data_IF_719562916390
#
_entry.id   IF_719562916390
#
_cell.length_a   1.000
_cell.length_b   1.000
_cell.length_c   1.000
_cell.angle_alpha   90.00
_cell.angle_beta   90.00
_cell.angle_gamma   90.00
#
_symmetry.space_group_name_H-M   'P 1'
#
loop_
_entity.id
_entity.type
_entity.pdbx_description
1 polymer ?
#
# COMPACT_ATOMS: atom_id res chain seq x y z
N UNK A 1 15.31 -12.42 -77.23
CA UNK A 1 13.73 -13.12 -77.21
C UNK A 1 13.73 -13.56 -75.51
N UNK A 2 12.30 -13.02 -75.01
CA UNK A 2 11.95 -13.21 -73.71
C UNK A 2 12.64 -13.74 -72.84
N UNK A 3 12.71 -13.22 -71.35
CA UNK A 3 12.82 -13.55 -69.97
C UNK A 3 13.31 -15.50 -69.28
N UNK A 4 13.58 -14.74 -68.12
CA UNK A 4 13.49 -14.83 -66.21
C UNK A 4 14.05 -16.12 -66.41
N UNK A 5 14.40 -16.28 -65.10
CA UNK A 5 14.43 -15.78 -63.28
C UNK A 5 15.64 -16.42 -62.66
N UNK A 6 16.00 -15.80 -61.35
CA UNK A 6 16.00 -15.88 -60.24
C UNK A 6 17.30 -15.46 -59.83
N UNK A 7 17.45 -14.70 -58.55
CA UNK A 7 17.33 -14.10 -57.53
C UNK A 7 18.07 -15.02 -56.46
N UNK A 8 19.12 -14.27 -55.89
CA UNK A 8 19.33 -13.96 -53.99
C UNK A 8 20.10 -14.98 -53.34
N UNK A 9 21.25 -14.83 -52.96
CA UNK A 9 21.00 -14.66 -51.07
C UNK A 9 22.56 -14.28 -51.04
N UNK A 10 22.95 -12.93 -50.51
CA UNK A 10 23.66 -12.45 -49.47
C UNK A 10 23.66 -11.22 -49.13
N UNK A 11 23.16 -10.85 -48.42
CA UNK A 11 22.72 -9.02 -48.22
C UNK A 11 23.76 -8.96 -46.81
N UNK A 12 24.62 -7.90 -47.12
CA UNK A 12 25.04 -7.24 -45.93
C UNK A 12 24.62 -6.71 -44.79
N UNK A 13 25.63 -6.91 -43.46
CA UNK A 13 25.11 -7.20 -42.17
C UNK A 13 25.44 -6.07 -41.14
N UNK A 14 25.91 -4.62 -41.68
CA UNK A 14 26.35 -3.42 -40.78
C UNK A 14 24.94 -2.44 -40.16
N UNK A 15 23.93 -2.60 -40.70
CA UNK A 15 22.78 -1.80 -40.19
C UNK A 15 22.39 -2.13 -39.13
N UNK A 16 22.22 -3.00 -38.28
CA UNK A 16 21.77 -3.36 -36.74
C UNK A 16 23.17 -3.27 -35.72
N UNK A 17 23.91 -3.53 -35.87
CA UNK A 17 25.50 -3.40 -35.16
C UNK A 17 25.02 -1.73 -34.29
N UNK A 18 24.51 -0.87 -35.05
CA UNK A 18 24.29 0.54 -34.75
C UNK A 18 23.49 0.82 -33.70
N UNK A 19 22.48 0.16 -34.03
CA UNK A 19 21.09 0.34 -33.44
C UNK A 19 21.54 -0.40 -31.81
N UNK A 20 21.94 -1.74 -32.09
CA UNK A 20 21.92 -1.86 -30.55
C UNK A 20 23.04 -0.91 -29.72
N UNK A 21 24.10 -0.36 -30.38
CA UNK A 21 25.31 0.18 -29.72
C UNK A 21 24.59 1.34 -29.02
N UNK A 22 23.15 1.98 -30.08
CA UNK A 22 22.91 3.22 -29.21
C UNK A 22 21.13 2.98 -28.43
N UNK A 23 21.08 1.78 -28.21
CA UNK A 23 20.25 1.30 -27.09
C UNK A 23 21.32 0.83 -25.76
N UNK A 24 22.09 -0.04 -25.94
CA UNK A 24 23.15 0.24 -25.34
C UNK A 24 23.66 1.31 -24.27
N UNK A 25 23.71 2.39 -24.84
CA UNK A 25 24.15 3.65 -24.21
C UNK A 25 23.30 4.55 -23.22
N UNK A 26 21.80 4.05 -24.06
CA UNK A 26 20.84 4.61 -23.17
C UNK A 26 20.91 3.92 -22.01
N UNK A 27 20.81 2.66 -21.59
CA UNK A 27 20.46 1.56 -20.90
C UNK A 27 21.92 2.08 -19.76
N UNK A 28 22.77 2.15 -19.81
CA UNK A 28 23.93 2.42 -19.26
C UNK A 28 24.44 3.74 -18.54
N UNK A 29 23.45 4.80 -19.21
CA UNK A 29 23.24 6.21 -18.48
C UNK A 29 22.51 5.94 -17.17
N UNK A 30 21.50 5.10 -16.77
CA UNK A 30 21.13 5.17 -15.25
C UNK A 30 21.62 4.45 -15.02
N UNK A 31 22.96 3.92 -14.61
CA UNK A 31 23.30 3.01 -13.58
C UNK A 31 24.53 3.40 -13.14
N UNK A 32 24.76 5.08 -12.66
CA UNK A 32 25.11 5.93 -11.87
C UNK A 32 24.32 7.30 -11.40
N UNK A 33 23.47 6.47 -10.48
CA UNK A 33 22.90 6.70 -9.24
C UNK A 33 23.65 5.67 -8.67
N UNK A 34 23.95 6.14 -7.18
CA UNK A 34 24.65 4.94 -6.09
C UNK A 34 23.21 4.49 -5.48
N UNK A 35 22.08 3.82 -6.07
CA UNK A 35 21.29 3.94 -5.78
C UNK A 35 21.20 2.48 -5.11
N UNK A 36 20.16 2.13 -3.50
CA UNK A 36 20.48 1.68 -2.83
C UNK A 36 20.25 0.38 -3.13
N UNK A 37 20.06 -1.00 -2.85
CA UNK A 37 18.98 -1.95 -3.85
C UNK A 37 17.66 -1.82 -2.91
N UNK A 38 16.93 -1.90 -3.69
CA UNK A 38 14.77 -2.13 -2.86
C UNK A 38 15.21 -3.03 -2.25
N UNK A 39 14.22 -2.62 -0.88
CA UNK A 39 13.68 -3.37 0.03
C UNK A 39 13.44 -4.75 -0.39
N UNK A 40 13.73 -5.87 0.08
CA UNK A 40 13.17 -7.06 0.08
C UNK A 40 11.40 -7.08 0.21
N UNK A 41 11.53 -8.62 -0.90
CA UNK A 41 10.10 -8.49 -0.44
C UNK A 41 9.21 -8.59 1.12
N UNK A 42 7.99 -8.88 1.23
CA UNK A 42 7.72 -9.11 2.14
C UNK A 42 7.67 -10.44 2.75
N UNK A 43 7.97 -11.50 2.28
CA UNK A 43 8.41 -12.67 2.55
C UNK A 43 9.89 -13.23 3.08
N UNK A 44 10.64 -12.44 2.05
CA UNK A 44 11.93 -12.36 2.04
C UNK A 44 12.50 -11.74 3.67
N UNK A 45 11.70 -10.93 3.34
CA UNK A 45 12.05 -10.02 5.26
C UNK A 45 11.73 -10.60 6.27
N UNK A 46 10.40 -11.39 6.31
CA UNK A 46 10.25 -12.38 7.02
C UNK A 46 11.14 -13.59 7.27
N UNK A 47 11.60 -13.85 6.32
CA UNK A 47 12.61 -15.33 5.96
C UNK A 47 13.98 -14.77 7.05
N UNK A 48 14.16 -13.67 6.49
CA UNK A 48 15.47 -12.61 7.36
C UNK A 48 15.07 -13.02 8.82
N UNK A 49 14.36 -12.05 9.37
CA UNK A 49 14.09 -12.64 10.36
C UNK A 49 13.93 -13.46 11.22
N UNK A 50 13.49 -14.70 10.40
CA UNK A 50 13.54 -16.53 10.72
C UNK A 50 14.91 -16.66 11.14
N UNK A 51 15.86 -16.36 10.23
CA UNK A 51 17.27 -16.65 10.31
C UNK A 51 18.21 -15.77 11.35
N UNK A 52 17.72 -14.56 11.52
CA UNK A 52 18.42 -13.71 12.39
C UNK A 52 17.95 -13.84 14.33
N UNK A 53 17.07 -15.23 13.98
CA UNK A 53 16.35 -14.87 15.97
C UNK A 53 15.72 -16.29 15.54
N UNK A 54 16.80 -17.21 14.79
CA UNK A 54 16.62 -18.74 14.88
C UNK A 54 17.61 -18.94 16.48
N UNK A 55 17.14 -20.31 17.19
CA UNK A 55 17.50 -20.50 17.77
C UNK A 55 16.66 -19.99 19.26
N UNK A 56 15.97 -18.92 19.15
CA UNK A 56 14.76 -18.21 20.37
C UNK A 56 13.92 -19.00 20.85
N UNK A 57 13.47 -18.71 21.99
CA UNK A 57 12.01 -19.50 21.90
C UNK A 57 10.77 -18.98 20.84
N UNK A 58 9.95 -20.11 20.42
CA UNK A 58 9.03 -20.12 19.50
C UNK A 58 8.19 -18.52 19.57
N UNK A 59 7.81 -18.20 20.69
CA UNK A 59 7.10 -17.23 20.83
C UNK A 59 7.70 -15.72 20.75
N UNK A 60 8.64 -15.60 21.02
CA UNK A 60 9.67 -14.68 20.15
C UNK A 60 9.84 -14.64 18.98
N UNK A 61 10.17 -15.62 18.46
CA UNK A 61 10.55 -15.52 17.04
C UNK A 61 9.03 -15.39 16.69
N UNK A 62 8.20 -15.54 16.59
CA UNK A 62 6.31 -15.18 15.95
C UNK A 62 6.01 -13.34 16.25
N UNK A 63 6.99 -13.11 17.28
CA UNK A 63 6.65 -11.44 17.85
C UNK A 63 7.65 -11.05 16.99
N UNK A 64 8.65 -11.84 16.73
CA UNK A 64 9.42 -10.97 15.32
C UNK A 64 8.72 -10.96 14.24
N UNK A 65 8.48 -12.10 13.77
CA UNK A 65 7.83 -12.09 12.47
C UNK A 65 6.76 -10.90 12.22
N UNK A 66 5.80 -11.26 13.65
CA UNK A 66 4.95 -10.65 13.39
C UNK A 66 5.01 -8.49 13.22
N UNK A 67 6.00 -8.76 14.28
CA UNK A 67 6.71 -7.06 14.11
C UNK A 67 7.23 -6.76 12.66
N UNK A 68 7.75 -7.38 11.96
CA UNK A 68 8.34 -7.27 10.60
C UNK A 68 7.02 -7.02 9.47
N UNK A 69 6.22 -7.98 9.62
CA UNK A 69 5.32 -7.72 8.97
C UNK A 69 3.79 -6.69 9.12
N UNK A 70 3.68 -6.28 10.53
CA UNK A 70 3.42 -5.16 10.81
C UNK A 70 3.77 -3.67 10.40
N UNK A 71 4.98 -3.38 10.33
CA UNK A 71 5.99 -1.94 9.88
C UNK A 71 5.81 -2.70 8.48
N UNK A 72 6.37 -3.50 7.80
CA UNK A 72 6.27 -3.88 6.26
C UNK A 72 4.78 -2.79 5.55
N UNK A 73 3.69 -3.56 6.34
CA UNK A 73 2.19 -3.65 5.49
C UNK A 73 2.07 -2.13 6.81
N UNK A 74 2.63 -1.19 7.38
CA UNK A 74 2.30 0.17 7.32
C UNK A 74 3.11 0.77 6.73
N UNK A 75 4.27 0.71 5.97
CA UNK A 75 4.95 1.47 5.31
C UNK A 75 4.01 1.32 3.80
N UNK A 76 3.32 0.25 3.38
CA UNK A 76 2.60 -0.23 1.88
C UNK A 76 1.64 1.02 2.49
N UNK A 77 0.92 0.67 3.24
CA UNK A 77 -0.61 1.47 3.10
C UNK A 77 -0.25 2.62 3.52
N UNK A 78 0.72 3.28 3.58
CA UNK A 78 1.10 4.98 4.12
C UNK A 78 1.72 5.33 2.73
N UNK A 79 2.37 4.64 2.24
CA UNK A 79 2.59 4.80 0.62
C UNK A 79 1.64 5.04 -0.18
N UNK A 80 0.59 4.45 -0.32
CA UNK A 80 -0.64 4.43 -1.07
C UNK A 80 -1.42 5.38 -1.01
N UNK A 81 -1.57 5.95 0.96
CA UNK A 81 -2.47 7.37 1.12
C UNK A 81 -1.64 8.46 0.73
N UNK A 82 0.12 8.83 0.56
CA UNK A 82 0.60 9.39 0.19
C UNK A 82 0.37 9.47 -1.58
N UNK A 83 0.30 8.49 -2.17
CA UNK A 83 0.03 9.00 -3.82
C UNK A 83 -1.49 9.67 -3.74
N UNK A 84 -2.49 8.82 -3.27
CA UNK A 84 -3.34 10.04 -2.85
C UNK A 84 -3.47 11.14 -2.47
N UNK A 85 -3.48 11.81 -1.49
CA UNK A 85 -2.58 13.08 -0.68
C UNK A 85 -1.98 13.90 -2.00
N UNK A 86 -0.78 13.61 -3.16
CA UNK A 86 -0.60 13.84 -3.96
C UNK A 86 -1.54 13.98 -5.26
N UNK A 87 -1.86 13.12 -5.63
CA UNK A 87 -3.02 13.40 -6.66
C UNK A 87 -4.22 14.44 -6.11
N UNK A 88 -4.48 14.60 -4.81
CA UNK A 88 -5.88 15.69 -4.20
C UNK A 88 -5.10 16.88 -4.09
N UNK A 89 -3.65 17.08 -4.02
CA UNK A 89 -3.21 18.30 -3.91
C UNK A 89 -2.96 18.59 -5.06
N UNK A 90 -2.60 17.87 -6.39
CA UNK A 90 -2.99 18.45 -7.71
C UNK A 90 -3.94 19.21 -8.06
N UNK A 91 -4.72 18.78 -7.70
CA UNK A 91 -6.46 18.99 -8.05
C UNK A 91 -7.13 20.36 -6.97
N UNK A 92 -6.08 20.84 -5.84
CA UNK A 92 -6.31 21.64 -5.38
C UNK A 92 -5.45 22.83 -5.64
N UNK A 93 -4.12 22.74 -6.47
CA UNK A 93 -3.22 23.43 -6.86
C UNK A 93 -3.85 23.84 -8.17
N UNK A 94 -4.40 23.18 -9.28
CA UNK A 94 -5.13 23.54 -10.14
C UNK A 94 -6.09 24.28 -9.65
N UNK A 95 -7.12 23.85 -9.14
CA UNK A 95 -8.19 24.62 -8.31
C UNK A 95 -8.08 26.00 -8.12
N UNK A 96 -7.46 25.93 -6.76
CA UNK A 96 -6.87 27.56 -7.15
C UNK A 96 -6.13 28.56 -7.95
N UNK A 97 -5.53 28.05 -8.90
CA UNK A 97 -4.81 28.42 -9.63
C UNK A 97 -6.31 29.25 -10.60
N UNK A 98 -6.92 28.13 -11.16
CA UNK A 98 -8.37 28.83 -11.95
C UNK A 98 -8.89 29.57 -11.18
N UNK A 99 -9.65 29.72 -9.80
CA UNK A 99 -10.21 30.49 -9.35
C UNK A 99 -9.37 31.91 -9.21
N UNK A 100 -8.28 32.06 -8.77
CA UNK A 100 -7.55 33.04 -8.51
C UNK A 100 -7.28 34.33 -10.26
N UNK A 101 -7.57 32.94 -11.46
CA UNK A 101 -7.05 34.04 -12.39
C UNK A 101 -8.82 34.35 -12.59
N UNK A 102 -9.97 33.34 -12.60
CA UNK A 102 -11.12 34.12 -12.49
C UNK A 102 -11.34 35.12 -11.99
N UNK A 103 -11.00 35.05 -11.19
CA UNK A 103 -11.53 36.52 -9.45
C UNK A 103 -10.60 37.53 -9.80
N UNK A 104 -9.16 37.53 -10.80
CA UNK A 104 -8.70 38.68 -11.35
C UNK A 104 -9.35 39.12 -12.78
N UNK A 105 -9.73 38.25 -13.06
CA UNK A 105 -10.10 38.78 -14.26
C UNK A 105 -11.79 39.72 -14.41
N UNK A 106 -12.58 39.37 -13.15
CA UNK A 106 -13.73 40.27 -13.13
C UNK A 106 -14.89 39.57 -13.09
N UNK A 107 -14.36 38.18 -13.57
CA UNK A 107 -15.98 36.97 -13.55
C UNK A 107 -16.59 37.09 -12.28
N UNK A 108 -17.66 37.10 -12.20
CA UNK A 108 -18.88 37.29 -11.26
C UNK A 108 -18.86 35.85 -10.51
N UNK A 109 -18.79 34.72 -10.95
CA UNK A 109 -18.86 33.38 -10.52
C UNK A 109 -17.66 33.29 -9.50
N UNK A 110 -16.82 33.90 -9.24
CA UNK A 110 -15.97 33.17 -8.02
C UNK A 110 -15.78 34.43 -6.99
N UNK A 111 -15.68 33.87 -5.54
CA UNK A 111 -15.40 34.76 -4.61
C UNK A 111 -14.39 34.07 -4.03
N UNK A 112 -14.07 35.11 -3.35
CA UNK A 112 -12.53 35.54 -2.07
C UNK A 112 -12.65 34.30 -1.27
N UNK A 113 -14.05 33.89 -0.78
CA UNK A 113 -14.37 32.86 0.23
C UNK A 113 -14.07 31.48 -0.53
N UNK A 114 -14.52 31.47 -1.41
CA UNK A 114 -14.01 30.37 -2.24
C UNK A 114 -12.29 30.02 -2.68
N UNK A 115 -11.93 30.91 -2.98
CA UNK A 115 -10.39 30.73 -3.09
C UNK A 115 -9.94 30.63 -1.78
N UNK A 116 -9.99 30.88 -0.43
CA UNK A 116 -10.01 30.81 0.57
C UNK A 116 -9.53 28.96 1.12
N UNK A 117 -11.11 28.46 0.79
CA UNK A 117 -11.51 27.40 1.12
C UNK A 117 -10.83 26.32 0.41
N UNK A 118 -10.32 26.71 -1.31
CA UNK A 118 -8.93 25.82 -2.13
C UNK A 118 -8.30 25.56 -1.19
N UNK A 119 -7.46 26.64 -1.08
CA UNK A 119 -6.01 27.38 -0.11
C UNK A 119 -6.02 26.62 1.39
N UNK A 120 -7.64 26.29 2.01
CA UNK A 120 -7.08 25.60 3.07
C UNK A 120 -7.15 24.05 2.87
N UNK A 121 -8.32 23.59 1.88
CA UNK A 121 -7.85 22.45 1.08
C UNK A 121 -6.37 21.92 0.95
N UNK A 122 -5.85 22.74 0.59
CA UNK A 122 -4.24 22.60 -0.33
C UNK A 122 -3.17 22.33 0.73
N UNK A 123 -3.88 23.56 1.94
CA UNK A 123 -2.68 23.39 3.14
C UNK A 123 -2.66 22.40 3.89
N UNK A 124 -4.19 21.86 4.26
CA UNK A 124 -4.23 20.70 4.96
C UNK A 124 -3.68 19.00 4.35
N UNK A 125 -3.90 19.55 3.11
CA UNK A 125 -3.44 18.17 2.25
C UNK A 125 -1.65 18.03 2.41
N UNK A 126 -0.78 19.36 2.09
CA UNK A 126 -0.03 19.33 2.53
C UNK A 126 0.55 18.83 4.26
N UNK A 127 0.00 19.52 5.05
CA UNK A 127 0.41 18.69 5.92
C UNK A 127 0.32 16.85 6.60
N UNK A 128 -0.87 16.85 6.11
CA UNK A 128 -0.69 15.32 5.99
C UNK A 128 0.20 14.56 5.07
N UNK A 129 0.68 15.19 4.08
CA UNK A 129 1.63 14.25 3.34
C UNK A 129 3.09 14.64 3.79
N UNK A 130 3.32 15.74 4.90
CA UNK A 130 4.40 15.56 5.53
C UNK A 130 4.49 14.69 6.94
N UNK A 131 3.17 14.32 7.55
CA UNK A 131 3.13 13.61 8.49
C UNK A 131 3.51 12.12 7.69
N UNK A 132 2.70 11.88 6.67
CA UNK A 132 2.83 10.01 6.41
C UNK A 132 3.85 10.30 5.81
N UNK A 133 5.12 11.13 5.06
CA UNK A 133 6.27 10.72 4.78
C UNK A 133 7.17 10.35 6.17
N UNK A 134 6.71 11.21 7.89
CA UNK A 134 7.78 11.14 8.39
C UNK A 134 6.82 9.69 9.10
N UNK A 135 6.15 9.19 8.71
CA UNK A 135 5.36 8.11 9.66
C UNK A 135 6.45 6.86 9.00
N UNK A 136 6.01 7.34 7.52
CA UNK A 136 6.71 6.31 6.84
C UNK A 136 8.27 5.68 7.19
N UNK A 137 9.05 7.25 7.20
CA UNK A 137 10.66 6.97 7.61
C UNK A 137 10.60 6.06 9.22
N UNK A 138 9.67 6.39 10.02
CA UNK A 138 9.94 5.89 11.14
C UNK A 138 9.70 4.21 11.17
N UNK A 139 8.50 3.69 10.45
CA UNK A 139 8.09 2.44 10.15
C UNK A 139 9.46 1.83 9.37
N UNK A 140 9.83 2.06 8.34
CA UNK A 140 11.60 1.66 7.80
C UNK A 140 12.47 1.50 8.74
N UNK A 141 12.32 2.62 9.60
CA UNK A 141 13.56 2.65 10.86
C UNK A 141 13.06 1.53 11.90
N UNK A 142 12.08 1.36 12.19
CA UNK A 142 11.65 0.05 12.81
C UNK A 142 11.84 -1.09 11.89
N UNK A 143 11.96 -1.62 10.80
CA UNK A 143 12.30 -2.45 10.32
C UNK A 143 13.58 -2.84 10.24
N UNK A 144 14.67 -1.51 9.98
CA UNK A 144 15.61 -1.74 9.83
C UNK A 144 16.27 -2.11 11.39
N UNK A 145 15.68 -1.83 12.48
CA UNK A 145 16.48 -2.48 13.57
C UNK A 145 15.93 -3.77 13.83
N UNK A 146 15.21 -4.00 13.13
CA UNK A 146 14.81 -5.89 13.39
C UNK A 146 15.13 -6.81 12.84
N UNK A 147 15.87 -6.12 11.33
CA UNK A 147 16.34 -6.75 10.25
C UNK A 147 17.91 -6.43 10.61
N UNK A 148 18.72 -5.98 11.66
CA UNK A 148 19.83 -5.87 11.74
C UNK A 148 20.72 -5.13 10.82
N UNK A 149 19.97 -4.59 10.06
CA UNK A 149 19.80 -3.43 8.57
C UNK A 149 20.27 -1.86 8.45
N UNK A 150 20.99 -1.39 8.79
CA UNK A 150 21.06 0.01 8.96
C UNK A 150 20.78 0.90 7.90
N UNK A 151 20.90 0.00 6.71
CA UNK A 151 20.73 0.32 5.05
C UNK A 151 19.22 0.60 4.22
N UNK A 152 18.41 0.20 5.55
CA UNK A 152 16.96 -0.18 4.90
C UNK A 152 15.56 1.10 5.29
N UNK A 153 16.36 2.16 6.05
CA UNK A 153 15.66 3.37 5.57
C UNK A 153 15.84 4.04 4.02
N UNK A 154 16.99 4.14 4.11
CA UNK A 154 16.92 4.76 2.43
C UNK A 154 16.66 4.33 0.93
N UNK A 155 16.24 3.05 1.23
CA UNK A 155 16.25 2.21 0.14
C UNK A 155 14.30 1.98 -0.07
N UNK A 156 14.44 2.32 -1.27
CA UNK A 156 12.93 1.96 -2.00
C UNK A 156 12.08 0.83 -1.69
N UNK A 157 11.06 0.60 -1.17
CA UNK A 157 10.32 -0.74 -1.82
C UNK A 157 9.74 -1.24 -2.88
N UNK A 158 10.23 -2.79 -2.74
CA UNK A 158 10.10 -3.42 -4.06
C UNK A 158 8.89 -3.17 -4.10
N UNK A 159 7.79 -3.48 -3.29
CA UNK A 159 6.57 -3.80 -3.31
C UNK A 159 5.81 -2.37 -2.67
N UNK A 160 5.43 -1.37 -3.36
CA UNK A 160 5.08 -0.61 -2.60
C UNK A 160 3.74 -0.28 -2.33
N UNK A 161 2.83 -1.25 -3.07
CA UNK A 161 1.34 -1.60 -3.19
C UNK A 161 0.80 -2.58 -1.99
N UNK A 162 0.06 -2.24 -0.80
CA UNK A 162 -0.83 -3.07 0.00
C UNK A 162 -1.91 -3.85 -0.47
N UNK A 163 -1.80 -5.11 -0.61
CA UNK A 163 -2.58 -5.81 -1.08
C UNK A 163 -3.56 -6.44 0.16
N UNK A 164 -5.03 -6.87 0.23
CA UNK A 164 -5.40 -7.66 1.04
C UNK A 164 -4.64 -9.25 1.17
N UNK A 165 -4.35 -9.93 2.03
CA UNK A 165 -3.88 -11.07 2.42
C UNK A 165 -4.71 -12.39 2.31
N UNK A 166 -4.29 -13.33 1.80
CA UNK A 166 -5.59 -14.27 1.55
C UNK A 166 -5.94 -15.27 2.68
N UNK A 167 -7.09 -15.11 3.23
CA UNK A 167 -7.97 -15.38 4.36
C UNK A 167 -9.46 -16.18 4.26
N UNK A 168 -9.26 -17.15 3.80
CA UNK A 168 -11.00 -17.52 3.12
C UNK A 168 -11.96 -18.42 4.09
N UNK A 169 -11.10 -18.56 5.33
CA UNK A 169 -12.23 -18.99 6.53
C UNK A 169 -13.37 -18.09 6.31
N UNK A 170 -14.39 -18.51 6.60
CA UNK A 170 -15.87 -18.00 7.60
C UNK A 170 -15.97 -19.15 8.65
N UNK A 171 -15.42 -20.24 8.65
CA UNK A 171 -15.98 -20.93 9.97
C UNK A 171 -14.86 -21.36 11.00
N UNK A 172 -14.50 -21.07 12.00
CA UNK A 172 -13.49 -21.22 13.25
C UNK A 172 -13.24 -22.84 13.51
N UNK A 173 -14.32 -23.42 13.22
CA UNK A 173 -13.64 -24.78 13.49
C UNK A 173 -13.06 -25.18 12.25
N UNK A 174 -13.46 -25.31 11.03
CA UNK A 174 -13.07 -24.96 9.67
C UNK A 174 -11.55 -24.72 9.57
N UNK A 175 -11.09 -23.51 9.96
CA UNK A 175 -10.17 -23.04 10.02
C UNK A 175 -8.95 -23.98 10.87
N UNK A 176 -9.46 -23.69 12.16
CA UNK A 176 -8.65 -24.40 13.43
C UNK A 176 -8.12 -25.75 12.76
N UNK A 177 -8.94 -27.00 12.14
CA UNK A 177 -8.80 -27.64 11.69
C UNK A 177 -7.83 -28.09 10.68
N UNK A 178 -7.73 -27.43 9.72
CA UNK A 178 -6.76 -27.23 8.42
C UNK A 178 -5.82 -26.39 9.13
N UNK A 179 -5.70 -25.89 9.61
CA UNK A 179 -4.77 -24.78 10.41
C UNK A 179 -3.64 -25.96 11.51
N UNK A 180 -3.96 -27.40 11.24
CA UNK A 180 -3.24 -27.87 11.30
C UNK A 180 -3.41 -28.31 13.43
N UNK A 181 -4.74 -27.60 14.02
CA UNK A 181 -4.58 -27.54 15.48
C UNK A 181 -5.66 -28.36 15.54
N UNK A 182 -4.64 -29.61 16.71
CA UNK A 182 -5.62 -30.01 17.33
C UNK A 182 -6.05 -29.87 19.17
N UNK A 183 -7.23 -30.14 19.11
CA UNK A 183 -7.83 -29.52 20.24
C UNK A 183 -6.62 -30.06 21.47
N UNK A 184 -5.87 -29.74 22.80
CA UNK A 184 -5.54 -30.22 23.70
C UNK A 184 -6.43 -30.36 24.56
N UNK A 185 -6.70 -32.11 25.25
CA UNK A 185 -7.71 -32.63 26.26
C UNK A 185 -6.61 -32.60 27.36
N UNK A 186 -7.13 -31.60 27.96
CA UNK A 186 -6.96 -31.45 29.49
C UNK A 186 -7.58 -32.66 30.48
N UNK A 187 -6.47 -33.33 31.06
CA UNK A 187 -7.34 -34.41 31.80
C UNK A 187 -8.28 -34.37 33.02
N UNK A 188 -8.06 -33.23 33.11
CA UNK A 188 -9.23 -32.39 34.48
C UNK A 188 -9.99 -32.15 33.75
N UNK A 189 -10.16 -31.84 32.70
CA UNK A 189 -11.55 -31.16 32.22
C UNK A 189 -12.69 -30.28 32.26
N UNK A 190 -11.58 -29.29 32.12
CA UNK A 190 -11.79 -27.89 31.88
C UNK A 190 -11.11 -26.90 30.66
N UNK A 191 -11.89 -27.31 29.49
CA UNK A 191 -11.63 -27.28 28.00
C UNK A 191 -11.76 -25.91 27.93
N UNK A 192 -11.63 -24.98 28.20
CA UNK A 192 -11.29 -23.37 28.13
C UNK A 192 -10.22 -22.65 28.15
N UNK A 193 -8.97 -23.42 27.83
CA UNK A 193 -7.73 -23.07 28.09
C UNK A 193 -8.08 -21.29 27.47
N UNK A 194 -7.19 -20.38 28.29
CA UNK A 194 -6.45 -19.30 27.65
C UNK A 194 -6.15 -18.98 26.32
N UNK A 195 -5.54 -19.79 25.58
CA UNK A 195 -5.30 -20.51 24.57
C UNK A 195 -6.26 -20.24 23.68
N UNK A 196 -7.12 -21.22 23.89
CA UNK A 196 -8.10 -21.46 22.97
C UNK A 196 -9.04 -19.97 22.61
N UNK A 197 -9.23 -19.35 23.99
CA UNK A 197 -10.02 -18.23 24.32
C UNK A 197 -9.41 -17.21 23.50
N UNK A 198 -7.85 -17.07 23.19
CA UNK A 198 -7.00 -16.19 22.47
C UNK A 198 -7.11 -16.49 21.29
N UNK A 199 -7.38 -17.64 20.32
CA UNK A 199 -7.59 -17.84 19.36
C UNK A 199 -8.85 -17.86 18.54
N UNK A 200 -9.71 -17.86 19.35
CA UNK A 200 -11.06 -17.89 19.00
C UNK A 200 -11.37 -15.72 18.96
N UNK A 201 -10.44 -15.66 19.81
CA UNK A 201 -10.62 -13.97 20.09
C UNK A 201 -9.88 -13.29 18.45
N UNK A 202 -8.42 -13.91 18.59
CA UNK A 202 -7.70 -13.42 16.83
C UNK A 202 -8.77 -13.67 15.55
N UNK A 203 -9.40 -15.03 15.61
CA UNK A 203 -10.24 -15.06 15.04
C UNK A 203 -11.23 -14.36 14.42
N UNK A 204 -12.09 -13.67 15.69
CA UNK A 204 -12.94 -12.95 15.20
C UNK A 204 -12.58 -11.85 15.01
N UNK A 205 -11.88 -11.18 14.97
CA UNK A 205 -10.58 -10.45 15.05
C UNK A 205 -10.38 -10.35 13.93
N UNK A 206 -10.08 -11.02 12.98
CA UNK A 206 -9.62 -11.09 11.38
C UNK A 206 -11.05 -11.42 10.84
N UNK A 207 -12.22 -12.18 10.93
CA UNK A 207 -13.39 -11.66 10.38
C UNK A 207 -13.88 -10.38 10.65
N UNK A 208 -13.83 -9.89 12.27
CA UNK A 208 -14.44 -7.95 12.19
C UNK A 208 -13.52 -7.29 10.78
N UNK A 209 -12.43 -7.49 10.65
CA UNK A 209 -11.72 -6.37 9.82
C UNK A 209 -11.47 -7.18 8.16
N UNK A 210 -12.20 -7.87 8.22
CA UNK A 210 -12.56 -8.66 6.30
C UNK A 210 -13.64 -7.86 6.50
N UNK A 211 -14.66 -8.03 7.06
CA UNK A 211 -15.78 -7.18 6.57
C UNK A 211 -15.87 -5.95 6.58
N UNK A 212 -15.21 -5.42 7.03
CA UNK A 212 -15.15 -3.32 7.22
C UNK A 212 -14.11 -3.22 5.55
N UNK A 213 -13.45 -4.29 5.56
CA UNK A 213 -12.59 -4.46 4.17
C UNK A 213 -13.05 -4.43 2.93
N UNK A 214 -14.15 -5.38 3.39
CA UNK A 214 -15.20 -5.43 2.36
C UNK A 214 -16.29 -4.16 1.71
N UNK A 215 -16.63 -3.70 3.16
CA UNK A 215 -17.63 -2.36 2.94
C UNK A 215 -16.31 -1.05 2.51
N UNK A 216 -15.64 -0.92 2.48
CA UNK A 216 -14.66 0.25 2.37
C UNK A 216 -14.10 -0.53 0.72
N UNK A 217 -13.87 -1.38 0.38
CA UNK A 217 -13.71 -1.51 -1.02
C UNK A 217 -14.84 -1.35 -2.12
N UNK A 218 -16.47 -1.18 -1.41
CA UNK A 218 -17.13 -0.29 -1.89
C UNK A 218 -17.56 0.82 -2.10
N UNK A 219 -16.90 1.42 -0.62
CA UNK A 219 -17.27 2.39 -0.74
C UNK A 219 -16.25 3.41 -1.60
N UNK A 220 -14.59 3.09 -1.95
CA UNK A 220 -13.54 3.34 -2.78
C UNK A 220 -14.10 3.15 -3.85
N UNK A 221 -14.90 2.65 -4.20
CA UNK A 221 -15.39 2.84 -6.31
C UNK A 221 -16.38 4.12 -6.31
N UNK A 222 -17.28 4.24 -5.21
CA UNK A 222 -18.25 4.85 -5.47
C UNK A 222 -17.98 6.47 -5.24
N UNK A 223 -16.68 6.18 -3.83
CA UNK A 223 -16.55 7.85 -4.02
C UNK A 223 -15.21 8.25 -5.32
N UNK A 224 -14.35 7.26 -5.80
CA UNK A 224 -13.62 7.58 -7.10
C UNK A 224 -14.81 7.95 -8.12
N UNK A 225 -15.97 7.51 -8.39
CA UNK A 225 -16.77 7.86 -9.07
C UNK A 225 -16.89 9.38 -9.15
N UNK A 226 -17.83 9.68 -7.69
CA UNK A 226 -18.28 10.82 -7.39
C UNK A 226 -16.71 12.16 -7.52
N UNK A 227 -15.40 11.60 -7.48
CA UNK A 227 -14.57 12.55 -7.42
C UNK A 227 -14.13 13.02 -9.30
N UNK A 228 -14.32 11.85 -9.90
CA UNK A 228 -13.98 12.22 -11.40
C UNK A 228 -14.95 12.98 -12.08
N UNK A 229 -16.32 13.17 -11.56
CA UNK A 229 -17.63 14.04 -11.53
C UNK A 229 -16.97 15.47 -11.00
N UNK A 230 -17.19 15.41 -10.16
CA UNK A 230 -16.68 17.12 -10.05
C UNK A 230 -15.54 17.58 -10.01
N UNK A 231 -14.21 16.95 -10.49
CA UNK A 231 -13.57 17.25 -11.00
C UNK A 231 -13.64 18.09 -12.60
N UNK A 232 -14.09 16.80 -13.31
CA UNK A 232 -14.81 17.29 -14.77
C UNK A 232 -15.61 18.51 -14.55
N UNK A 233 -16.52 18.31 -13.88
CA UNK A 233 -17.31 19.15 -13.51
C UNK A 233 -16.85 20.56 -13.48
N UNK A 234 -16.04 20.71 -12.36
CA UNK A 234 -15.09 22.08 -12.19
C UNK A 234 -13.97 22.11 -13.19
N UNK A 235 -13.72 21.31 -13.86
CA UNK A 235 -12.45 21.46 -15.01
C UNK A 235 -13.60 22.56 -16.43
N UNK A 236 -14.74 21.68 -16.80
CA UNK A 236 -15.26 22.38 -17.47
C UNK A 236 -15.87 23.86 -17.15
N UNK A 237 -16.09 24.26 -15.83
CA UNK A 237 -16.44 25.61 -15.66
C UNK A 237 -18.01 25.53 -15.23
N UNK A 238 -18.84 24.27 -14.66
CA UNK A 238 -20.06 23.62 -14.68
C UNK A 238 -20.03 23.62 -12.76
N UNK A 239 -19.07 23.34 -12.92
CA UNK A 239 -19.14 22.64 -10.95
C UNK A 239 -18.64 24.01 -10.22
N UNK A 240 -19.02 24.44 -9.22
CA UNK A 240 -18.36 25.33 -8.66
C UNK A 240 -17.53 24.71 -7.14
N UNK A 241 -16.98 25.42 -6.89
CA UNK A 241 -15.46 25.45 -5.76
C UNK A 241 -15.89 24.75 -4.60
N UNK A 242 -16.95 25.03 -4.43
CA UNK A 242 -17.52 24.20 -3.12
C UNK A 242 -17.57 22.53 -3.36
N UNK A 243 -18.23 22.35 -4.51
CA UNK A 243 -18.69 20.93 -4.55
C UNK A 243 -17.08 19.95 -4.99
N UNK A 244 -16.74 20.70 -5.55
CA UNK A 244 -15.15 19.97 -5.88
C UNK A 244 -14.16 20.08 -4.27
N UNK A 245 -14.30 21.34 -3.58
CA UNK A 245 -13.67 20.75 -2.34
C UNK A 245 -14.17 19.60 -1.79
N UNK A 246 -15.62 19.62 -1.46
CA UNK A 246 -16.13 18.87 -0.85
C UNK A 246 -15.82 16.80 -1.62
N UNK A 247 -15.64 17.02 -2.91
CA UNK A 247 -15.59 15.60 -3.25
C UNK A 247 -14.08 15.20 -3.05
N UNK A 248 -13.05 16.24 -3.06
CA UNK A 248 -11.36 15.86 -2.29
C UNK A 248 -11.66 15.20 -1.40
N UNK A 249 -12.54 16.27 -0.17
CA UNK A 249 -12.23 15.80 1.16
C UNK A 249 -12.63 14.34 1.82
N UNK A 250 -14.01 14.67 0.85
CA UNK A 250 -14.97 13.10 0.83
C UNK A 250 -13.70 11.72 0.19
N UNK A 251 -12.89 11.84 -0.97
CA UNK A 251 -12.15 11.26 -1.82
C UNK A 251 -10.99 10.86 -0.48
N UNK A 252 -10.21 11.68 0.03
CA UNK A 252 -9.37 11.52 0.61
C UNK A 252 -9.35 10.98 2.02
N UNK A 253 -10.69 11.17 2.81
CA UNK A 253 -11.10 10.27 3.87
C UNK A 253 -11.26 9.13 3.85
N UNK A 254 -12.35 8.68 2.15
CA UNK A 254 -12.50 7.51 2.16
C UNK A 254 -11.69 6.34 1.77
N UNK A 255 -10.83 6.99 0.92
CA UNK A 255 -9.66 5.99 0.57
C UNK A 255 -8.45 5.89 1.48
N UNK A 256 -8.18 6.78 2.38
CA UNK A 256 -7.74 6.35 3.74
C UNK A 256 -7.72 5.38 4.58
N UNK A 257 -9.37 5.56 4.59
CA UNK A 257 -9.97 4.22 5.64
C UNK A 257 -9.97 3.37 5.07
N UNK A 258 -9.79 2.84 3.21
CA UNK A 258 -9.97 2.00 2.72
C UNK A 258 -8.29 1.72 2.76
N UNK A 259 -7.13 1.85 2.72
CA UNK A 259 -5.70 1.79 3.26
C UNK A 259 -5.85 1.18 4.21
N UNK A 260 -6.50 1.53 5.37
CA UNK A 260 -6.93 1.81 6.98
C UNK A 260 -6.88 0.14 7.07
N UNK A 261 -8.34 0.12 6.45
CA UNK A 261 -8.87 -1.43 6.42
C UNK A 261 -7.82 -2.39 5.78
N UNK A 262 -7.40 -2.44 4.81
CA UNK A 262 -6.48 -3.25 4.39
C UNK A 262 -5.61 -3.56 5.54
N UNK A 263 -4.31 -2.70 5.81
CA UNK A 263 -3.71 -2.75 6.85
C UNK A 263 -3.90 -3.60 8.15
N UNK A 264 -5.54 -3.48 9.07
CA UNK A 264 -5.81 -3.74 9.68
C UNK A 264 -6.28 -5.21 9.53
N UNK A 265 -6.88 -5.73 8.39
CA UNK A 265 -7.37 -6.86 8.10
C UNK A 265 -5.75 -7.26 7.77
N UNK A 266 -4.88 -6.88 6.91
CA UNK A 266 -3.19 -7.90 6.95
C UNK A 266 -3.14 -8.32 8.75
N UNK A 267 -2.90 -7.14 9.31
CA UNK A 267 -2.10 -7.15 10.74
C UNK A 267 -2.89 -7.90 11.65
N UNK A 268 -4.26 -8.30 11.37
CA UNK A 268 -5.42 -9.15 11.97
C UNK A 268 -4.70 -10.65 11.52
N UNK A 269 -4.84 -10.97 10.72
CA UNK A 269 -4.22 -12.20 10.20
C UNK A 269 -3.04 -12.46 10.93
N UNK A 270 -1.97 -11.54 10.53
CA UNK A 270 -0.37 -11.61 10.96
C UNK A 270 -0.56 -11.59 12.48
N UNK A 271 -1.74 -11.51 13.26
CA UNK A 271 -1.67 -11.30 14.75
C UNK A 271 -2.13 -12.81 14.70
N UNK A 272 -3.27 -13.47 14.63
CA UNK A 272 -3.96 -14.72 14.39
C UNK A 272 -2.66 -16.02 14.47
N UNK A 273 -1.94 -15.60 13.09
CA UNK A 273 -0.88 -16.32 13.19
C UNK A 273 0.17 -16.79 14.22
N UNK A 274 0.46 -15.30 14.84
CA UNK A 274 1.33 -15.18 15.93
C UNK A 274 0.74 -15.69 17.08
N UNK A 275 -0.45 -15.63 17.51
CA UNK A 275 -0.97 -16.22 18.69
C UNK A 275 -1.00 -18.02 18.60
N UNK A 276 -1.48 -18.12 17.19
CA UNK A 276 -0.90 -19.70 16.61
C UNK A 276 0.22 -20.48 17.38
N UNK A 277 1.49 -20.02 17.33
CA UNK A 277 2.19 -20.20 17.26
C UNK A 277 2.24 -20.47 19.09
N UNK A 278 1.64 -20.26 20.17
CA UNK A 278 1.36 -20.25 21.26
C UNK A 278 0.54 -21.60 21.53
N UNK A 279 -0.05 -22.04 20.65
CA UNK A 279 -0.82 -23.19 20.29
C UNK A 279 0.13 -24.26 19.86
N UNK A 280 0.88 -24.38 19.30
CA UNK A 280 1.85 -25.39 18.48
C UNK A 280 3.52 -25.43 19.29
N UNK A 281 3.10 -25.35 20.92
CA UNK A 281 3.73 -25.16 22.02
C UNK A 281 3.95 -27.06 21.78
N UNK A 282 4.94 -27.53 21.39
CA UNK A 282 5.74 -29.22 21.61
C UNK A 282 6.97 -28.80 20.88
N UNK A 283 7.93 -29.54 20.81
CA UNK A 283 9.20 -29.78 20.35
C UNK A 283 9.12 -30.07 19.02
#
# INVERSE_FOLDING_TARGET
MCKKLKRNLIKPLPKYIAVVFLICAVLISNSMAGGLEPLTGLQRAVDKAGSLYDGNDVLVLADKEYQVQKYYYQVQSKTQKLEILNEVKGHFEKAVTKAEEKFDSGEEDVSQSAITKLKLGLAGTLNSIIELESEIKIAKLSLALILKDSSFPDREMLDSNIEPVQFKFDNYDTWFKESGLAPVLDPNGINFSSKELALRTGYLKAIETREKLNLSKSNRKITRALLVSEVANYDFGIGDAGDLFEALIIYTRVLSGYYDSVYHFNLAVADLNRVKASWTEKP
#
